data_IF_492520728592
#
_entry.id   IF_492520728592
#
_cell.length_a   1.000
_cell.length_b   1.000
_cell.length_c   1.000
_cell.angle_alpha   90.00
_cell.angle_beta   90.00
_cell.angle_gamma   90.00
#
_symmetry.space_group_name_H-M   'P 1'
#
loop_
_entity.id
_entity.type
_entity.pdbx_description
1 polymer ?
#
# COMPACT_ATOMS: atom_id res chain seq x y z
N UNK A 1 -4.33 -33.34 64.59
CA UNK A 1 -4.03 -34.00 63.34
C UNK A 1 -4.74 -32.57 62.77
N UNK A 2 -3.99 -31.60 62.12
CA UNK A 2 -4.38 -30.76 61.49
C UNK A 2 -3.57 -31.23 59.81
N UNK A 3 -4.75 -31.52 58.80
CA UNK A 3 -4.08 -32.09 57.40
C UNK A 3 -4.68 -30.06 56.92
N UNK A 4 -3.55 -29.93 56.46
CA UNK A 4 -3.11 -28.67 56.15
C UNK A 4 -3.21 -29.09 54.36
N UNK A 5 -4.60 -28.51 53.75
CA UNK A 5 -4.10 -29.00 52.48
C UNK A 5 -3.86 -27.53 51.38
N UNK A 6 -2.76 -27.84 51.54
CA UNK A 6 -2.36 -26.49 50.96
C UNK A 6 -3.06 -26.63 48.99
N UNK A 7 -4.27 -25.78 48.31
CA UNK A 7 -4.67 -25.75 47.64
C UNK A 7 -3.84 -24.97 46.63
N UNK A 8 -3.00 -25.67 45.88
CA UNK A 8 -1.68 -25.13 44.86
C UNK A 8 -3.17 -24.66 43.44
N UNK A 9 -3.23 -23.02 43.57
CA UNK A 9 -3.74 -22.63 42.42
C UNK A 9 -3.21 -22.19 41.77
N UNK A 10 -2.85 -23.14 40.61
CA UNK A 10 -2.55 -23.33 38.89
C UNK A 10 -2.59 -22.17 38.19
N UNK A 11 -2.16 -20.84 38.46
CA UNK A 11 -2.67 -19.68 37.66
C UNK A 11 -2.26 -19.88 36.08
N UNK A 12 -3.03 -20.41 35.35
CA UNK A 12 -3.28 -20.93 33.59
C UNK A 12 -3.04 -19.52 32.91
N UNK A 13 -1.35 -18.99 33.02
CA UNK A 13 -1.31 -18.44 32.07
C UNK A 13 -1.63 -18.38 30.59
N UNK A 14 -2.73 -18.61 29.94
CA UNK A 14 -2.93 -18.20 28.57
C UNK A 14 -2.33 -17.86 27.57
N UNK A 15 -1.18 -17.85 27.21
CA UNK A 15 -0.07 -17.21 26.33
C UNK A 15 -1.87 -16.27 25.58
N UNK A 16 -1.98 -14.81 25.51
CA UNK A 16 -2.73 -13.83 24.85
C UNK A 16 -1.84 -14.62 23.34
N UNK A 17 -2.55 -15.11 22.30
CA UNK A 17 -2.59 -15.45 20.72
C UNK A 17 -2.97 -14.11 20.75
N UNK A 18 -2.47 -13.20 20.66
CA UNK A 18 -2.48 -11.75 19.80
C UNK A 18 -2.42 -12.41 18.13
N UNK A 19 -3.45 -11.80 18.09
CA UNK A 19 -4.21 -12.57 16.05
C UNK A 19 -3.58 -10.94 15.88
N UNK A 20 -1.98 -11.35 15.17
CA UNK A 20 -1.61 -10.37 14.32
C UNK A 20 -2.02 -10.61 12.96
N UNK A 21 -2.96 -9.77 12.70
CA UNK A 21 -3.13 -9.71 11.31
C UNK A 21 -2.45 -9.49 10.46
N UNK A 22 -2.64 -10.49 9.19
CA UNK A 22 -1.22 -10.65 8.23
C UNK A 22 -1.24 -9.27 7.36
N UNK A 23 0.16 -8.91 7.46
CA UNK A 23 0.35 -7.70 6.73
C UNK A 23 -0.33 -8.11 5.07
N UNK A 24 -0.46 -6.55 4.25
CA UNK A 24 -0.76 -7.09 3.22
C UNK A 24 -0.02 -7.33 2.34
N UNK A 25 1.28 -7.69 2.78
CA UNK A 25 2.45 -8.68 1.75
C UNK A 25 1.95 -9.80 1.87
N UNK A 26 1.44 -10.20 3.23
CA UNK A 26 1.13 -11.73 2.71
C UNK A 26 -0.12 -12.11 2.43
N UNK A 27 -0.47 -11.11 1.79
CA UNK A 27 -1.62 -11.90 0.97
C UNK A 27 -1.75 -12.20 -0.34
N UNK A 28 -2.21 -12.45 -1.10
CA UNK A 28 -2.03 -13.34 -2.56
C UNK A 28 -2.22 -11.69 -3.54
N UNK A 29 -1.41 -11.46 -4.31
CA UNK A 29 -2.18 -10.22 -5.32
C UNK A 29 -3.12 -10.76 -6.42
N UNK A 30 -3.60 -10.16 -6.34
CA UNK A 30 -4.79 -9.92 -8.03
C UNK A 30 -4.72 -9.43 -8.54
N UNK A 31 -4.94 -9.35 -9.81
CA UNK A 31 -5.06 -8.67 -10.75
C UNK A 31 -5.78 -8.98 -12.30
N UNK A 32 -7.04 -7.87 -12.26
CA UNK A 32 -7.77 -7.86 -13.21
C UNK A 32 -6.99 -6.57 -14.31
N UNK A 33 -7.15 -7.25 -15.82
CA UNK A 33 -7.11 -6.17 -16.88
C UNK A 33 -7.98 -6.86 -18.23
N UNK A 34 -7.99 -6.13 -19.04
CA UNK A 34 -8.49 -6.55 -20.76
C UNK A 34 -7.29 -7.49 -21.13
N UNK A 35 -6.43 -6.78 -20.67
CA UNK A 35 -4.89 -7.49 -21.55
C UNK A 35 -3.94 -7.61 -21.05
N UNK A 36 -2.71 -8.24 -20.66
CA UNK A 36 -2.04 -8.61 -20.12
C UNK A 36 -0.60 -8.92 -21.07
N UNK A 37 0.36 -9.09 -21.15
CA UNK A 37 2.13 -9.02 -21.77
C UNK A 37 3.20 -9.31 -20.97
N UNK A 38 3.62 -10.24 -21.06
CA UNK A 38 5.13 -10.52 -19.95
C UNK A 38 5.67 -10.12 -21.10
N UNK A 39 7.13 -10.01 -20.89
CA UNK A 39 8.66 -9.91 -21.24
C UNK A 39 9.25 -10.78 -20.27
N UNK A 40 9.72 -11.69 -20.47
CA UNK A 40 10.71 -11.98 -19.69
C UNK A 40 11.79 -11.77 -19.53
N UNK A 41 12.60 -11.57 -21.12
CA UNK A 41 13.80 -10.96 -21.24
C UNK A 41 14.29 -9.35 -20.70
N UNK A 42 12.98 -9.00 -20.67
CA UNK A 42 13.09 -7.43 -20.40
C UNK A 42 12.54 -7.09 -18.83
N UNK A 43 12.44 -8.64 -18.41
CA UNK A 43 11.70 -8.69 -16.64
C UNK A 43 10.94 -7.39 -16.54
N UNK A 44 9.57 -7.28 -17.82
CA UNK A 44 8.21 -6.68 -17.59
C UNK A 44 6.85 -7.28 -18.00
N UNK A 45 6.21 -6.66 -17.15
CA UNK A 45 4.59 -7.25 -17.29
C UNK A 45 3.72 -6.25 -17.22
N UNK A 46 2.92 -5.89 -18.11
CA UNK A 46 2.18 -5.08 -18.11
C UNK A 46 0.63 -5.54 -18.04
N UNK A 47 -0.39 -4.97 -17.89
CA UNK A 47 -1.55 -5.03 -17.48
C UNK A 47 -2.32 -3.72 -17.84
N UNK A 48 -2.99 -3.94 -19.20
CA UNK A 48 -3.91 -2.87 -19.91
C UNK A 48 -5.51 -2.94 -20.08
N UNK A 49 -6.12 -1.78 -19.60
CA UNK A 49 -7.61 -1.95 -19.81
C UNK A 49 -8.01 -2.24 -18.18
N UNK A 50 -8.53 -1.10 -18.17
CA UNK A 50 -9.11 -0.99 -16.68
C UNK A 50 -8.34 -2.07 -16.11
N UNK A 51 -7.14 -1.67 -15.68
CA UNK A 51 -6.28 -2.54 -14.70
C UNK A 51 -6.48 -2.44 -13.19
N UNK A 52 -6.96 -2.88 -12.45
CA UNK A 52 -7.06 -3.63 -10.90
C UNK A 52 -6.40 -4.25 -10.24
N UNK A 53 -5.13 -3.78 -9.20
CA UNK A 53 -4.11 -4.88 -8.30
C UNK A 53 -5.11 -4.85 -7.00
N UNK A 54 -5.04 -5.76 -6.54
CA UNK A 54 -5.62 -5.60 -4.95
C UNK A 54 -5.00 -6.76 -4.26
N UNK A 55 -4.13 -6.32 -3.06
CA UNK A 55 -3.93 -7.52 -1.82
C UNK A 55 -3.74 -7.08 -0.52
N UNK A 56 -4.43 -7.72 -0.25
CA UNK A 56 -5.38 -7.26 1.11
C UNK A 56 -6.07 -6.29 1.00
N UNK A 57 -5.87 -5.12 2.11
CA UNK A 57 -6.32 -3.87 1.67
C UNK A 57 -5.85 -2.57 0.86
N UNK A 58 -4.71 -3.06 0.05
CA UNK A 58 -4.29 -2.78 -1.10
C UNK A 58 -5.05 -2.35 -2.26
N UNK A 59 -5.11 -1.68 -2.67
CA UNK A 59 -5.83 -1.77 -4.29
C UNK A 59 -5.53 -0.47 -5.29
N UNK A 60 -5.24 -0.65 -6.30
CA UNK A 60 -4.48 -0.01 -7.08
C UNK A 60 -5.30 0.17 -8.45
N UNK A 61 -5.43 0.98 -9.25
CA UNK A 61 -5.83 1.12 -10.21
C UNK A 61 -5.55 1.98 -10.94
N UNK A 62 -5.74 1.69 -12.72
CA UNK A 62 -5.32 2.87 -13.80
C UNK A 62 -5.43 2.42 -15.13
N UNK A 63 -5.53 3.32 -16.41
CA UNK A 63 -5.82 2.70 -17.42
C UNK A 63 -4.57 1.35 -17.54
N UNK A 64 -3.25 1.25 -17.52
CA UNK A 64 -2.12 0.27 -17.44
C UNK A 64 -1.75 0.82 -16.30
N UNK A 65 -1.32 -0.54 -15.49
CA UNK A 65 0.00 -1.08 -14.57
C UNK A 65 0.87 -1.73 -15.22
N UNK A 66 2.29 -1.37 -14.96
CA UNK A 66 3.31 -2.24 -15.15
C UNK A 66 4.18 -2.72 -14.13
N UNK A 67 4.87 -3.77 -14.45
CA UNK A 67 5.55 -4.41 -13.16
C UNK A 67 7.10 -4.68 -13.85
N UNK A 68 8.31 -4.12 -13.07
CA UNK A 68 9.43 -4.03 -13.30
C UNK A 68 9.74 -5.14 -12.31
N UNK A 69 10.90 -6.21 -12.95
CA UNK A 69 11.31 -7.42 -11.90
C UNK A 69 13.37 -7.26 -12.73
N UNK A 70 13.74 -7.11 -11.49
CA UNK A 70 15.17 -7.87 -11.66
C UNK A 70 14.75 -9.12 -11.85
N UNK A 71 16.85 -9.36 -12.49
CA UNK A 71 17.09 -10.64 -12.93
C UNK A 71 16.50 -11.78 -12.04
N UNK A 72 16.70 -11.90 -10.39
CA UNK A 72 15.61 -12.84 -9.39
C UNK A 72 14.74 -12.59 -9.56
N UNK A 73 13.94 -12.05 -10.68
CA UNK A 73 12.39 -12.35 -10.78
C UNK A 73 11.61 -11.49 -9.61
N UNK A 74 12.39 -10.69 -8.67
CA UNK A 74 12.09 -9.62 -7.41
C UNK A 74 11.49 -7.66 -8.05
N UNK A 75 10.32 -7.89 -7.64
CA UNK A 75 9.66 -6.45 -8.25
C UNK A 75 10.68 -5.88 -7.29
N UNK A 76 11.16 -4.52 -8.53
CA UNK A 76 12.00 -3.18 -8.43
C UNK A 76 11.15 -2.39 -8.28
N UNK A 77 10.07 -2.27 -9.34
CA UNK A 77 9.10 -0.86 -9.54
C UNK A 77 7.91 -1.30 -10.23
N UNK A 78 7.07 -0.52 -9.78
CA UNK A 78 5.43 -0.95 -10.27
C UNK A 78 4.82 0.83 -10.75
N UNK A 79 4.40 0.73 -11.78
CA UNK A 79 4.12 2.22 -13.07
C UNK A 79 2.15 2.20 -13.12
N UNK A 80 1.28 2.91 -12.51
CA UNK A 80 0.32 2.82 -12.62
C UNK A 80 -0.08 4.37 -13.28
N UNK A 81 -0.29 4.10 -14.58
CA UNK A 81 -1.22 5.28 -15.26
C UNK A 81 -2.90 5.12 -15.81
N UNK A 82 -3.17 6.67 -15.36
CA UNK A 82 -4.46 6.50 -15.79
C UNK A 82 -4.88 8.26 -16.17
N UNK A 83 -6.36 8.60 -16.65
CA UNK A 83 -6.77 9.61 -16.45
C UNK A 83 -7.24 10.20 -14.81
N UNK A 84 -7.42 9.15 -13.76
CA UNK A 84 -6.35 9.44 -13.13
C UNK A 84 -6.14 8.13 -12.49
N UNK A 85 -5.11 6.96 -11.92
CA UNK A 85 -4.82 6.18 -11.40
C UNK A 85 -5.37 6.12 -9.87
N UNK A 86 -5.42 5.28 -9.10
CA UNK A 86 -5.54 5.67 -7.90
C UNK A 86 -5.14 4.46 -7.08
N UNK A 87 -4.86 4.75 -5.65
CA UNK A 87 -4.32 4.32 -4.39
C UNK A 87 -4.77 4.28 -3.40
N UNK A 88 -5.56 3.00 -2.36
CA UNK A 88 -5.80 2.61 -1.14
C UNK A 88 -5.28 2.01 -0.53
N UNK A 89 -4.82 1.86 0.60
CA UNK A 89 -4.25 0.81 2.01
C UNK A 89 -4.83 1.28 3.09
N UNK A 90 -4.88 0.37 3.68
CA UNK A 90 -5.41 0.66 5.86
C UNK A 90 -3.81 0.22 5.91
N UNK A 91 -3.09 1.32 6.86
CA UNK A 91 -1.87 0.67 7.31
C UNK A 91 -1.70 0.22 8.80
N UNK A 92 -3.03 0.42 9.70
CA UNK A 92 -3.13 -0.07 10.84
C UNK A 92 -4.75 -0.78 10.62
N UNK A 93 -5.40 -1.91 11.54
CA UNK A 93 -6.68 -2.03 11.52
C UNK A 93 -7.63 -1.17 12.27
N UNK A 94 -8.82 -0.93 12.13
CA UNK A 94 -9.97 0.31 12.23
C UNK A 94 -9.18 1.63 12.04
N UNK A 95 -7.87 1.59 11.31
CA UNK A 95 -7.80 3.02 10.43
C UNK A 95 -8.36 3.46 9.57
N UNK A 96 -8.81 4.48 9.40
CA UNK A 96 -9.02 5.04 7.66
C UNK A 96 -8.21 4.73 6.86
N UNK A 97 -8.48 4.18 5.23
CA UNK A 97 -7.53 4.09 4.78
C UNK A 97 -6.86 5.26 3.92
N UNK A 98 -5.75 5.75 3.99
CA UNK A 98 -4.74 6.51 3.10
C UNK A 98 -5.65 6.24 1.58
N UNK A 99 -6.06 7.34 0.97
CA UNK A 99 -6.13 7.08 -0.67
C UNK A 99 -5.16 8.56 -1.30
N UNK A 100 -5.18 8.04 -2.27
CA UNK A 100 -4.44 8.92 -3.31
C UNK A 100 -5.17 8.69 -4.46
N UNK A 101 -4.34 9.47 -5.79
CA UNK A 101 -4.87 9.54 -6.90
C UNK A 101 -3.71 10.35 -8.19
N UNK A 102 -3.66 10.43 -9.23
CA UNK A 102 -2.31 11.23 -9.91
C UNK A 102 -2.75 10.55 -11.20
N UNK A 103 -2.29 11.37 -12.01
CA UNK A 103 -1.89 10.76 -13.75
C UNK A 103 -1.38 9.56 -13.63
N UNK A 104 0.31 9.65 -12.96
CA UNK A 104 0.99 8.40 -12.76
C UNK A 104 1.54 8.30 -11.49
N UNK A 105 1.49 6.87 -11.22
CA UNK A 105 1.62 6.62 -9.80
C UNK A 105 3.27 5.97 -9.72
N UNK A 106 4.34 6.13 -9.61
CA UNK A 106 5.42 5.17 -9.58
C UNK A 106 5.69 4.43 -8.37
N UNK A 107 5.99 3.61 -8.25
CA UNK A 107 6.16 2.29 -6.79
C UNK A 107 7.85 2.21 -6.89
N UNK A 108 8.38 2.16 -5.92
CA UNK A 108 9.82 1.71 -6.09
C UNK A 108 10.15 1.23 -4.85
N UNK A 109 10.32 -0.99 -4.81
CA UNK A 109 10.30 -1.88 -3.69
C UNK A 109 11.57 -1.85 -2.66
N UNK A 110 12.76 -1.15 -3.47
CA UNK A 110 14.00 -0.59 -2.50
C UNK A 110 13.96 0.24 -1.21
N UNK A 111 12.86 1.50 -2.02
CA UNK A 111 12.83 2.56 -1.09
C UNK A 111 11.73 2.69 -0.35
N UNK A 112 10.57 1.97 -0.71
CA UNK A 112 9.59 1.49 -0.73
C UNK A 112 8.48 3.05 -0.66
N UNK A 113 8.63 3.83 -1.40
CA UNK A 113 8.00 4.97 -1.71
C UNK A 113 7.15 5.11 -2.67
N UNK A 114 6.21 5.64 -2.85
CA UNK A 114 5.11 6.33 -4.05
C UNK A 114 5.39 7.58 -4.65
N UNK A 115 5.30 7.90 -5.93
CA UNK A 115 5.57 9.00 -6.30
C UNK A 115 4.10 9.73 -7.06
N UNK A 116 3.80 10.39 -6.91
CA UNK A 116 2.63 10.46 -7.78
C UNK A 116 2.74 11.64 -8.37
N UNK A 117 2.58 11.82 -9.61
CA UNK A 117 3.32 12.72 -11.04
C UNK A 117 1.97 13.00 -11.55
N UNK A 118 1.52 14.56 -11.60
CA UNK A 118 0.55 15.18 -12.01
C UNK A 118 -0.38 14.85 -11.52
N UNK A 119 -1.50 16.46 -11.71
CA UNK A 119 -2.70 16.30 -10.43
C UNK A 119 -2.65 15.31 -9.39
N UNK A 120 -1.31 15.17 -8.56
CA UNK A 120 -1.29 14.08 -7.08
C UNK A 120 -2.42 14.93 -6.29
N UNK A 121 -3.05 14.00 -5.51
CA UNK A 121 -3.44 14.03 -4.65
C UNK A 121 -4.12 12.64 -3.18
N UNK A 122 -3.77 13.64 -2.29
CA UNK A 122 -3.29 12.37 -0.71
C UNK A 122 -4.64 12.58 -0.01
N UNK A 123 -5.57 11.77 0.35
CA UNK A 123 -5.89 11.78 1.69
C UNK A 123 -5.38 11.05 2.49
N UNK A 124 -5.24 11.49 3.83
CA UNK A 124 -4.14 11.01 5.38
C UNK A 124 -4.93 11.37 6.35
N UNK A 125 -5.46 10.59 7.09
CA UNK A 125 -6.70 10.73 8.75
C UNK A 125 -7.01 12.39 9.04
N UNK A 126 -7.42 12.49 7.65
CA UNK A 126 -8.31 13.83 7.07
C UNK A 126 -7.83 14.88 6.70
N UNK A 127 -6.06 14.85 6.63
CA UNK A 127 -5.80 15.51 5.73
C UNK A 127 -5.64 15.29 4.38
N UNK A 128 -5.34 16.54 3.56
CA UNK A 128 -5.55 16.74 2.10
C UNK A 128 -4.32 16.97 1.73
N UNK A 129 -3.58 16.22 0.99
CA UNK A 129 -2.49 17.15 0.42
C UNK A 129 -2.47 16.97 -1.92
N UNK A 130 -2.19 18.16 -2.31
CA UNK A 130 -2.47 18.35 -3.46
C UNK A 130 -1.29 18.93 -4.42
N UNK A 131 -0.54 18.40 -4.89
CA UNK A 131 0.15 18.98 -5.55
C UNK A 131 0.80 18.17 -7.42
N UNK A 132 1.74 18.98 -8.04
CA UNK A 132 2.11 18.32 -9.09
C UNK A 132 3.14 16.93 -8.62
N UNK A 133 3.62 17.05 -8.06
CA UNK A 133 4.66 16.01 -7.25
C UNK A 133 4.40 16.26 -5.85
N UNK A 134 4.09 14.20 -5.78
CA UNK A 134 3.70 13.94 -4.22
C UNK A 134 4.90 12.62 -3.56
N UNK A 135 5.42 12.72 -2.74
CA UNK A 135 6.01 11.34 -2.61
C UNK A 135 5.79 11.36 -1.53
N UNK A 136 5.31 9.92 -1.10
CA UNK A 136 4.69 8.99 -0.21
C UNK A 136 5.57 8.11 -0.11
N UNK A 137 6.01 7.99 1.71
CA UNK A 137 6.77 7.13 2.11
C UNK A 137 5.69 5.88 2.55
N UNK A 138 5.71 4.99 2.43
CA UNK A 138 5.07 4.13 3.39
C UNK A 138 5.23 3.12 4.12
N UNK A 139 6.52 3.26 4.30
CA UNK A 139 7.23 2.29 5.72
C UNK A 139 6.88 3.36 6.85
N UNK A 140 7.48 5.09 6.85
CA UNK A 140 7.01 5.47 7.28
C UNK A 140 5.97 6.76 7.74
N UNK A 141 4.96 6.40 7.10
CA UNK A 141 3.85 6.80 6.49
C UNK A 141 3.67 8.09 6.70
N UNK A 142 4.80 8.83 5.98
CA UNK A 142 4.76 10.16 5.52
C UNK A 142 4.73 11.07 4.46
N UNK A 143 3.69 11.73 3.96
CA UNK A 143 3.66 12.29 2.92
C UNK A 143 4.63 14.07 2.90
N UNK A 144 5.18 13.90 1.51
CA UNK A 144 6.13 15.22 1.16
C UNK A 144 5.17 15.85 0.09
N UNK A 145 5.02 16.77 -0.18
CA UNK A 145 4.55 17.67 -1.51
C UNK A 145 5.56 18.25 -1.97
N UNK A 146 6.30 18.66 -3.16
CA UNK A 146 7.39 18.90 -3.59
C UNK A 146 7.04 19.86 -4.55
N UNK A 147 6.99 21.05 -4.76
CA UNK A 147 6.33 22.13 -5.19
C UNK A 147 5.14 22.40 -5.62
N UNK A 148 4.05 22.78 -5.41
CA UNK A 148 2.75 23.32 -5.40
C UNK A 148 2.64 24.31 -3.56
N UNK A 149 1.74 25.53 -4.35
CA UNK A 149 1.11 26.31 -3.31
C UNK A 149 0.17 25.16 -2.29
N UNK A 150 0.70 25.06 -0.98
CA UNK A 150 0.03 24.36 -0.02
C UNK A 150 -1.59 25.36 0.08
N UNK A 151 -2.39 24.99 -0.64
CA UNK A 151 -3.62 25.44 0.11
C UNK A 151 -3.76 24.57 1.32
N UNK A 152 -3.58 25.59 2.32
CA UNK A 152 -3.78 24.68 3.45
C UNK A 152 -5.41 25.58 3.80
N UNK A 153 -6.33 24.92 3.21
CA UNK A 153 -7.48 25.03 4.03
C UNK A 153 -7.98 25.30 5.37
N UNK A 154 -7.67 26.61 5.49
CA UNK A 154 -8.26 27.09 6.94
C UNK A 154 -9.20 27.38 6.90
N UNK A 155 -10.43 27.22 7.35
CA UNK A 155 -11.30 27.99 8.03
C UNK A 155 -12.78 27.25 8.37
#
# INVERSE_FOLDING_TARGET
>A
MHLLTKLLTVCLMLPAISWALPSDREKPINIEADHAQMDDQEGVTQYKGDAILTQGTLKITGDIITFYYNENKQLTKAVAVGKLATYQQVHKPGESPVKAKAIRMEYYADKQKIYLIGEGHVWQNGDEFIGNRIEYDIAKNVVSANSAPVNVGGE
#
